data_IF_983663911732
#
_entry.id   IF_983663911732
#
_cell.length_a   1.000
_cell.length_b   1.000
_cell.length_c   1.000
_cell.angle_alpha   90.00
_cell.angle_beta   90.00
_cell.angle_gamma   90.00
#
_symmetry.space_group_name_H-M   'P 1'
#
loop_
_entity.id
_entity.type
_entity.pdbx_description
1 polymer ?
#
# COMPACT_ATOMS: atom_id res chain seq x y z
N UNK A 1 -11.50 12.73 -30.76
CA UNK A 1 -12.46 14.11 -30.16
C UNK A 1 -11.74 14.15 -29.34
N UNK A 2 -11.82 15.51 -29.02
CA UNK A 2 -11.29 16.01 -28.13
C UNK A 2 -12.61 16.01 -27.20
N UNK A 3 -12.52 15.99 -25.88
CA UNK A 3 -12.99 16.00 -24.48
C UNK A 3 -13.55 17.65 -24.07
N UNK A 4 -14.83 17.51 -24.43
CA UNK A 4 -15.63 18.81 -23.94
C UNK A 4 -14.53 19.74 -22.43
N UNK A 5 -14.26 19.03 -21.47
CA UNK A 5 -13.42 19.00 -20.67
C UNK A 5 -11.99 19.47 -20.98
N UNK A 6 -11.20 19.06 -22.22
CA UNK A 6 -9.84 19.46 -22.71
C UNK A 6 -9.49 20.88 -23.32
N UNK A 7 -11.03 21.31 -23.97
CA UNK A 7 -11.39 22.51 -24.37
C UNK A 7 -11.72 23.46 -24.09
N UNK A 8 -12.22 23.69 -22.58
CA UNK A 8 -12.14 24.31 -21.61
C UNK A 8 -11.08 24.70 -20.94
N UNK A 9 -9.78 23.56 -20.69
CA UNK A 9 -9.02 23.07 -20.15
C UNK A 9 -7.75 24.70 -20.37
N UNK A 10 -8.32 24.42 -22.60
CA UNK A 10 -7.18 24.93 -23.06
C UNK A 10 -7.38 26.82 -23.16
N UNK A 11 -8.48 27.15 -22.57
CA UNK A 11 -8.59 28.54 -22.57
C UNK A 11 -8.55 28.89 -21.02
N UNK A 12 -8.25 28.33 -20.47
CA UNK A 12 -7.37 28.36 -19.13
C UNK A 12 -6.30 29.04 -18.71
N UNK A 13 -5.50 29.57 -18.42
CA UNK A 13 -4.16 30.00 -18.14
C UNK A 13 -3.51 28.88 -16.98
N UNK A 14 -2.71 27.79 -17.59
CA UNK A 14 -2.13 26.83 -16.41
C UNK A 14 -1.16 27.45 -15.71
N UNK A 15 -1.09 26.98 -14.68
CA UNK A 15 -0.15 27.50 -13.72
C UNK A 15 1.13 26.82 -13.73
N UNK A 16 2.17 28.21 -13.65
CA UNK A 16 3.55 27.70 -14.07
C UNK A 16 4.58 28.11 -12.60
N UNK A 17 5.18 27.18 -12.17
CA UNK A 17 6.43 27.22 -11.63
C UNK A 17 7.39 28.09 -11.59
N UNK A 18 7.79 28.94 -10.64
CA UNK A 18 9.24 29.12 -10.71
C UNK A 18 10.51 28.26 -11.17
N UNK A 19 11.20 28.02 -10.89
CA UNK A 19 12.44 27.32 -10.67
C UNK A 19 12.96 26.73 -9.20
N UNK A 20 13.10 27.87 -8.00
CA UNK A 20 12.92 27.58 -6.62
C UNK A 20 11.78 26.62 -6.52
N UNK A 21 10.08 27.16 -6.81
CA UNK A 21 9.03 25.99 -7.10
C UNK A 21 9.20 24.82 -7.47
N UNK A 22 9.78 24.97 -8.61
CA UNK A 22 9.73 23.45 -9.22
C UNK A 22 10.70 22.76 -8.80
N UNK A 23 12.03 23.18 -8.12
CA UNK A 23 12.94 22.56 -7.11
C UNK A 23 12.02 21.63 -6.31
N UNK A 24 11.60 22.34 -5.40
CA UNK A 24 10.76 21.69 -4.49
C UNK A 24 9.76 20.48 -4.67
N UNK A 25 8.55 21.41 -5.72
CA UNK A 25 7.93 19.91 -6.29
C UNK A 25 9.00 18.75 -7.09
N UNK A 26 9.74 18.77 -7.23
CA UNK A 26 10.57 17.39 -7.91
C UNK A 26 11.00 16.89 -6.82
N UNK A 27 11.37 17.78 -5.66
CA UNK A 27 11.71 16.33 -4.38
C UNK A 27 10.39 15.78 -3.95
N UNK A 28 9.61 16.47 -4.20
CA UNK A 28 7.85 15.80 -3.32
C UNK A 28 7.46 14.84 -4.11
N UNK A 29 7.84 15.05 -5.75
CA UNK A 29 7.13 14.38 -6.74
C UNK A 29 8.10 12.87 -6.56
N UNK A 30 9.15 12.80 -6.05
CA UNK A 30 9.82 11.78 -6.09
C UNK A 30 9.30 10.98 -4.84
N UNK A 31 9.22 12.36 -4.02
CA UNK A 31 8.91 11.14 -2.24
C UNK A 31 7.53 10.27 -2.67
N UNK A 32 6.47 10.88 -3.42
CA UNK A 32 5.06 10.21 -3.99
C UNK A 32 5.59 9.11 -4.69
N UNK A 33 6.56 9.12 -5.80
CA UNK A 33 6.92 7.97 -6.30
C UNK A 33 7.59 6.92 -5.60
N UNK A 34 8.02 7.15 -4.71
CA UNK A 34 9.00 6.05 -4.02
C UNK A 34 7.75 5.27 -3.05
N UNK A 35 7.11 6.12 -2.66
CA UNK A 35 5.91 5.39 -1.79
C UNK A 35 4.36 4.69 -2.08
N UNK A 36 4.81 5.00 -4.13
CA UNK A 36 3.84 4.19 -4.96
C UNK A 36 4.08 2.84 -4.97
N UNK A 37 3.17 1.79 -3.76
CA UNK A 37 3.53 0.38 -3.79
C UNK A 37 3.49 0.05 -5.42
N UNK A 38 1.99 0.21 -5.95
CA UNK A 38 2.26 -0.59 -7.48
C UNK A 38 3.35 0.06 -8.37
N UNK A 39 4.25 0.97 -8.47
CA UNK A 39 5.29 1.37 -9.04
C UNK A 39 6.73 0.17 -8.42
N UNK A 40 6.59 0.44 -6.91
CA UNK A 40 7.61 -0.49 -6.54
C UNK A 40 7.53 -1.69 -6.83
N UNK A 41 6.49 -2.15 -6.78
CA UNK A 41 6.26 -3.65 -7.18
C UNK A 41 6.79 -4.10 -8.76
N UNK A 42 6.32 -3.08 -9.51
CA UNK A 42 6.58 -3.19 -11.05
C UNK A 42 8.39 -3.00 -11.07
N UNK A 43 8.86 -1.71 -10.07
CA UNK A 43 10.19 -1.50 -10.26
C UNK A 43 11.05 -3.08 -9.35
N UNK A 44 10.60 -3.69 -8.88
CA UNK A 44 11.27 -4.69 -7.99
C UNK A 44 10.66 -6.23 -9.30
N UNK A 45 9.81 -6.42 -9.81
CA UNK A 45 9.55 -7.54 -10.56
C UNK A 45 9.73 -7.54 -11.82
N UNK A 46 9.78 -6.44 -12.53
CA UNK A 46 9.21 -6.07 -13.90
C UNK A 46 10.60 -5.19 -14.54
N UNK A 47 10.63 -3.94 -14.15
CA UNK A 47 11.54 -3.33 -15.07
C UNK A 47 12.35 -1.85 -13.60
N UNK A 48 13.52 -2.28 -12.90
CA UNK A 48 14.20 -1.67 -11.97
C UNK A 48 14.50 0.06 -12.57
N UNK A 49 14.28 -0.01 -13.53
CA UNK A 49 14.15 1.60 -14.13
C UNK A 49 12.64 2.35 -13.96
N UNK A 50 11.77 1.76 -13.99
CA UNK A 50 10.13 2.18 -14.06
C UNK A 50 10.44 3.67 -13.19
N UNK A 51 10.76 3.88 -11.72
CA UNK A 51 10.43 5.11 -11.43
C UNK A 51 11.34 5.91 -11.69
N UNK A 52 12.61 5.77 -12.08
CA UNK A 52 13.29 6.88 -12.77
C UNK A 52 12.80 7.30 -13.88
N UNK A 53 12.28 6.55 -15.05
CA UNK A 53 11.92 7.15 -16.12
C UNK A 53 10.52 7.55 -15.94
N UNK A 54 9.43 7.79 -15.04
CA UNK A 54 8.66 7.89 -14.55
C UNK A 54 8.71 9.24 -13.94
N UNK A 55 9.55 9.66 -13.43
CA UNK A 55 9.89 10.78 -13.04
C UNK A 55 10.54 11.59 -13.46
N UNK A 56 11.31 11.31 -14.72
CA UNK A 56 12.47 12.11 -15.38
C UNK A 56 11.00 12.31 -16.69
N UNK A 57 10.26 11.42 -16.95
CA UNK A 57 8.66 11.88 -17.76
C UNK A 57 7.93 13.10 -17.36
N UNK A 58 7.51 13.42 -15.68
CA UNK A 58 6.80 13.89 -15.00
C UNK A 58 7.41 15.10 -15.28
N UNK A 59 8.65 14.85 -14.44
CA UNK A 59 9.59 16.04 -14.88
C UNK A 59 9.13 17.42 -15.92
N UNK A 60 10.14 16.59 -17.17
CA UNK A 60 10.14 17.16 -18.28
C UNK A 60 8.60 17.55 -18.59
N UNK A 61 7.61 16.51 -18.43
CA UNK A 61 6.12 17.50 -19.17
C UNK A 61 5.84 18.69 -17.96
N UNK A 62 6.01 18.83 -16.62
CA UNK A 62 5.70 19.96 -16.06
C UNK A 62 6.34 21.17 -16.83
N UNK A 63 7.91 20.83 -16.70
CA UNK A 63 8.38 21.94 -17.23
C UNK A 63 8.18 22.59 -18.70
N UNK A 64 8.24 21.70 -19.38
CA UNK A 64 7.77 21.92 -20.90
C UNK A 64 5.96 22.73 -20.53
N UNK A 65 4.91 21.94 -20.27
CA UNK A 65 3.24 22.51 -20.21
C UNK A 65 3.23 23.28 -19.02
N UNK A 66 3.76 23.26 -17.72
CA UNK A 66 3.45 23.53 -16.62
C UNK A 66 2.65 22.72 -15.56
N UNK A 67 1.52 23.68 -15.46
CA UNK A 67 0.12 22.48 -14.74
C UNK A 67 -0.17 21.35 -15.60
N UNK A 68 0.29 19.77 -14.80
CA UNK A 68 -0.94 18.92 -15.85
C UNK A 68 -1.85 18.18 -14.95
N UNK A 69 -3.14 18.20 -16.15
CA UNK A 69 -3.90 18.05 -15.01
C UNK A 69 -4.13 16.07 -14.36
N UNK A 70 -5.23 15.95 -13.52
CA UNK A 70 -5.28 14.60 -13.03
C UNK A 70 -5.49 13.65 -14.59
N UNK A 71 -6.94 13.79 -14.90
CA UNK A 71 -7.15 13.56 -16.27
C UNK A 71 -5.88 12.59 -16.82
N UNK A 72 -5.51 13.81 -17.49
CA UNK A 72 -3.98 13.50 -18.47
C UNK A 72 -2.92 12.82 -17.98
N UNK A 73 -2.71 13.01 -16.42
CA UNK A 73 -1.62 12.06 -15.90
C UNK A 73 -2.58 10.74 -15.87
N UNK A 74 -3.25 10.12 -15.14
CA UNK A 74 -3.96 8.98 -15.55
C UNK A 74 -4.15 8.09 -16.39
N UNK A 75 -4.54 8.32 -17.98
CA UNK A 75 -4.51 8.48 -19.03
C UNK A 75 -2.93 7.69 -19.13
N UNK A 76 -1.64 8.89 -19.23
CA UNK A 76 -0.51 8.60 -18.86
C UNK A 76 0.34 7.32 -18.58
N UNK A 77 -0.29 7.07 -17.12
CA UNK A 77 -0.07 6.13 -16.21
C UNK A 77 -0.48 4.96 -16.42
N UNK A 78 -1.88 4.78 -16.66
CA UNK A 78 -2.57 3.68 -17.99
C UNK A 78 -1.75 3.00 -18.84
N UNK A 79 -1.29 4.18 -19.66
CA UNK A 79 -0.40 3.93 -20.66
C UNK A 79 1.41 3.20 -20.30
N UNK A 80 1.54 4.09 -19.26
CA UNK A 80 3.01 3.77 -18.60
C UNK A 80 2.92 2.09 -17.89
N UNK A 81 1.90 1.84 -17.40
CA UNK A 81 2.06 0.54 -16.94
C UNK A 81 1.99 -0.45 -18.02
N UNK A 82 0.33 -0.34 -19.00
CA UNK A 82 0.31 -0.97 -19.78
C UNK A 82 1.06 -1.44 -21.27
N UNK A 83 1.38 -0.43 -21.99
CA UNK A 83 2.39 -0.90 -23.15
C UNK A 83 3.88 -0.83 -22.70
N UNK A 84 4.28 -0.39 -21.70
CA UNK A 84 5.90 -0.81 -21.31
C UNK A 84 6.15 -1.57 -20.96
N UNK A 85 5.44 -2.32 -19.73
CA UNK A 85 5.80 -3.46 -18.51
C UNK A 85 4.42 -4.46 -18.80
N UNK A 86 3.53 -4.67 -19.34
CA UNK A 86 2.38 -5.66 -19.43
C UNK A 86 2.03 -5.97 -18.33
N UNK A 87 1.57 -4.31 -17.13
CA UNK A 87 1.12 -4.53 -15.51
C UNK A 87 -0.48 -4.13 -15.90
N UNK A 88 -0.88 -4.54 -15.89
CA UNK A 88 -2.52 -4.05 -15.32
C UNK A 88 -2.52 -3.24 -13.50
N UNK A 89 -2.96 -1.84 -13.48
CA UNK A 89 -3.05 -1.98 -12.01
C UNK A 89 -4.95 -1.84 -11.81
N UNK A 90 -5.63 -2.29 -11.24
CA UNK A 90 -6.67 -2.59 -11.09
C UNK A 90 -7.63 -1.81 -9.39
N UNK A 91 -6.24 -1.18 -9.07
CA UNK A 91 -6.66 -0.45 -7.46
C UNK A 91 -7.20 1.00 -8.59
N UNK A 92 -7.38 2.12 -7.37
CA UNK A 92 -7.98 3.43 -7.67
C UNK A 92 -6.33 4.18 -7.80
N UNK A 93 -5.34 3.36 -7.26
CA UNK A 93 -3.80 4.18 -7.17
C UNK A 93 -3.44 5.53 -8.03
N UNK A 94 -3.70 4.85 -8.81
CA UNK A 94 -3.46 5.96 -10.50
C UNK A 94 -3.65 7.34 -10.09
N UNK A 95 -4.91 7.07 -10.01
CA UNK A 95 -6.14 7.91 -9.26
C UNK A 95 -5.52 9.07 -8.36
N UNK A 96 -5.50 8.31 -7.51
CA UNK A 96 -4.83 9.14 -6.16
C UNK A 96 -3.45 9.83 -6.58
N UNK A 97 -2.40 8.92 -7.05
CA UNK A 97 -1.33 9.14 -7.04
C UNK A 97 -1.47 10.69 -8.13
N UNK A 98 -2.20 10.53 -9.14
CA UNK A 98 -2.32 11.83 -10.33
C UNK A 98 -3.07 13.10 -9.53
N UNK A 99 -3.85 12.97 -8.53
CA UNK A 99 -4.51 13.93 -7.94
C UNK A 99 -3.60 14.16 -6.88
N UNK A 100 -2.98 13.33 -6.16
CA UNK A 100 -1.78 14.36 -5.06
C UNK A 100 -0.53 15.51 -6.19
N UNK A 101 -0.19 14.45 -7.30
CA UNK A 101 0.86 15.37 -7.56
C UNK A 101 0.26 16.75 -8.04
N UNK A 102 -1.04 16.38 -8.37
CA UNK A 102 -1.27 17.71 -9.33
C UNK A 102 -1.88 18.62 -8.05
N UNK A 103 -1.87 18.44 -7.02
CA UNK A 103 -2.28 19.28 -5.60
C UNK A 103 -1.32 20.07 -5.37
N UNK A 104 -0.28 19.33 -5.25
CA UNK A 104 1.26 19.00 -4.73
C UNK A 104 2.08 20.23 -5.75
N UNK A 105 1.75 20.23 -7.50
CA UNK A 105 2.38 21.51 -8.01
C UNK A 105 1.86 22.55 -8.16
N UNK A 106 0.14 22.83 -7.68
CA UNK A 106 -0.72 23.75 -7.89
C UNK A 106 -0.27 24.39 -6.07
N UNK A 107 -0.12 23.69 -5.24
CA UNK A 107 0.51 24.86 -3.54
C UNK A 107 1.79 24.85 -4.04
N UNK A 108 2.48 23.96 -4.82
CA UNK A 108 3.97 24.73 -5.18
C UNK A 108 3.79 25.77 -5.86
N UNK A 109 3.08 25.99 -6.34
CA UNK A 109 3.03 27.51 -7.52
C UNK A 109 2.43 28.62 -6.58
N UNK A 110 1.81 28.33 -5.40
CA UNK A 110 1.13 29.23 -4.52
C UNK A 110 2.45 28.91 -2.81
N UNK A 111 3.58 29.02 -3.20
CA UNK A 111 4.25 28.85 -2.01
C UNK A 111 3.93 27.94 -0.65
N UNK A 112 3.17 27.38 -0.82
CA UNK A 112 2.79 26.34 0.07
C UNK A 112 3.42 24.61 -0.13
N UNK A 113 4.32 24.41 0.72
CA UNK A 113 5.28 23.35 0.50
C UNK A 113 4.79 21.86 1.58
N UNK A 114 3.73 21.99 1.86
CA UNK A 114 3.48 21.53 3.43
C UNK A 114 2.65 19.68 2.82
N UNK A 115 2.00 19.47 1.99
CA UNK A 115 2.39 18.49 0.82
C UNK A 115 3.44 17.49 0.87
N UNK A 116 4.52 18.72 0.02
CA UNK A 116 6.11 17.65 -0.39
C UNK A 116 6.47 17.49 1.14
N UNK A 117 6.28 18.56 2.06
CA UNK A 117 7.07 18.13 3.44
C UNK A 117 6.70 16.71 4.22
N UNK A 118 5.55 16.75 3.85
CA UNK A 118 4.23 15.62 4.00
C UNK A 118 4.83 13.94 3.75
N UNK A 119 5.10 14.24 2.21
CA UNK A 119 5.52 12.95 1.67
C UNK A 119 7.02 12.92 1.87
N UNK A 120 7.92 13.93 2.20
CA UNK A 120 9.25 13.38 2.58
C UNK A 120 9.44 12.66 3.91
N UNK A 121 8.76 13.36 5.11
CA UNK A 121 8.47 12.77 6.29
C UNK A 121 8.16 11.36 6.31
N UNK A 122 6.87 11.20 5.46
CA UNK A 122 6.39 9.69 5.37
C UNK A 122 7.03 8.88 5.01
N UNK A 123 8.04 9.27 3.88
CA UNK A 123 9.08 8.41 3.05
C UNK A 123 9.66 7.31 4.20
N UNK A 124 10.64 7.97 5.72
CA UNK A 124 10.84 7.35 6.31
C UNK A 124 10.29 5.90 6.59
N UNK A 125 8.97 6.34 7.45
CA UNK A 125 8.22 5.40 7.94
C UNK A 125 7.73 4.23 6.69
N UNK A 126 7.18 4.59 5.77
CA UNK A 126 7.10 3.98 4.59
C UNK A 126 8.33 2.75 4.28
N UNK A 127 9.57 3.38 4.03
CA UNK A 127 10.54 2.40 4.01
C UNK A 127 10.94 1.12 5.50
N UNK A 128 10.35 2.12 6.55
CA UNK A 128 10.40 0.94 7.82
C UNK A 128 9.61 -0.60 7.38
N UNK A 129 8.23 -0.19 6.96
CA UNK A 129 7.13 -0.40 7.37
C UNK A 129 7.15 -1.87 6.47
N UNK A 130 7.50 -1.46 5.13
CA UNK A 130 7.97 -2.58 4.01
C UNK A 130 6.73 -2.85 3.32
N UNK A 131 5.89 -1.86 2.80
CA UNK A 131 4.25 -2.39 2.25
C UNK A 131 4.55 -3.14 0.97
N UNK A 132 5.55 -3.06 -0.03
CA UNK A 132 6.45 -3.90 -1.20
C UNK A 132 6.20 -5.31 -0.10
N UNK A 133 7.13 -5.30 0.62
CA UNK A 133 6.66 -6.75 1.16
C UNK A 133 5.40 -7.38 1.86
N UNK A 134 5.11 -6.51 2.64
CA UNK A 134 3.46 -7.44 3.12
C UNK A 134 2.69 -7.58 1.86
N UNK A 135 2.69 -6.59 0.80
CA UNK A 135 2.02 -6.51 -0.92
C UNK A 135 2.25 -8.31 -0.94
N UNK A 136 3.22 -8.98 -1.41
CA UNK A 136 3.85 -10.11 -2.14
C UNK A 136 3.07 -11.18 -0.85
N UNK A 137 4.01 -11.14 0.02
CA UNK A 137 3.72 -11.98 1.32
C UNK A 137 2.03 -11.84 2.06
N UNK A 138 1.24 -12.07 1.95
CA UNK A 138 -0.08 -11.92 2.31
C UNK A 138 -0.78 -13.48 2.88
N UNK A 139 0.18 -13.60 3.47
CA UNK A 139 -0.05 -15.20 4.58
C UNK A 139 0.57 -14.25 5.76
N UNK A 140 -0.01 -15.00 7.10
CA UNK A 140 0.20 -14.05 8.74
C UNK A 140 1.75 -14.98 8.58
N UNK A 141 2.69 -13.82 8.85
CA UNK A 141 3.83 -14.28 9.38
C UNK A 141 4.45 -15.18 10.53
N UNK A 142 3.77 -16.60 10.51
CA UNK A 142 3.75 -17.58 11.48
C UNK A 142 4.54 -18.52 10.61
N UNK A 143 5.98 -18.13 10.95
CA UNK A 143 7.11 -19.16 11.05
C UNK A 143 8.39 -18.35 10.26
N UNK A 144 9.60 -17.40 11.47
CA UNK A 144 10.55 -17.38 11.05
C UNK A 144 10.97 -17.97 12.57
N UNK A 145 11.05 -19.16 12.83
CA UNK A 145 11.33 -19.77 13.87
C UNK A 145 12.89 -19.85 13.73
N UNK A 146 13.52 -18.99 13.80
CA UNK A 146 15.29 -18.90 13.84
C UNK A 146 15.77 -20.40 13.72
N UNK A 147 15.73 -21.56 12.94
CA UNK A 147 17.04 -22.23 13.21
C UNK A 147 18.54 -22.36 12.54
N UNK A 148 19.57 -21.77 13.64
CA UNK A 148 20.46 -22.13 13.54
C UNK A 148 21.53 -21.58 14.70
N UNK A 149 22.07 -22.38 15.17
CA UNK A 149 23.00 -23.38 15.82
C UNK A 149 22.93 -23.81 16.92
N UNK A 150 23.08 -25.47 17.05
CA UNK A 150 24.11 -26.21 17.88
C UNK A 150 25.51 -25.88 17.63
N UNK A 151 26.08 -25.57 18.94
CA UNK A 151 26.96 -26.23 19.54
C UNK A 151 27.96 -25.74 20.54
N UNK A 152 27.78 -26.50 21.50
CA UNK A 152 30.32 -26.71 22.06
C UNK A 152 29.95 -25.84 23.46
N UNK A 153 29.41 -26.77 24.50
CA UNK A 153 29.86 -26.42 26.11
C UNK A 153 30.46 -25.99 26.70
N UNK A 154 30.14 -26.04 28.36
CA UNK A 154 31.15 -25.31 29.58
C UNK A 154 30.36 -24.67 30.48
N UNK A 155 29.82 -24.82 31.39
CA UNK A 155 29.75 -25.26 32.63
C UNK A 155 30.11 -24.36 33.70
N UNK A 156 29.84 -24.65 35.14
CA UNK A 156 29.76 -24.09 35.98
C UNK A 156 28.43 -23.13 36.88
N UNK A 157 27.53 -23.42 37.56
CA UNK A 157 27.20 -23.47 38.97
C UNK A 157 26.61 -22.03 39.58
N UNK A 158 25.63 -22.16 40.10
CA UNK A 158 24.85 -21.24 40.52
C UNK A 158 23.34 -21.55 40.89
N UNK A 159 23.44 -22.00 42.26
CA UNK A 159 22.34 -23.32 43.17
C UNK A 159 21.55 -21.68 43.53
N UNK A 160 20.15 -21.60 43.43
CA UNK A 160 19.75 -21.08 44.90
C UNK A 160 18.12 -21.56 44.79
N UNK A 161 17.83 -22.47 45.67
CA UNK A 161 16.69 -22.79 46.23
C UNK A 161 15.06 -22.56 46.38
N UNK A 162 14.05 -23.16 45.77
CA UNK A 162 12.76 -23.36 46.41
C UNK A 162 11.96 -22.38 47.50
N UNK A 163 11.17 -22.44 47.11
CA UNK A 163 9.90 -21.97 48.49
C UNK A 163 8.70 -21.37 48.33
N UNK A 164 7.64 -21.88 48.21
CA UNK A 164 6.22 -21.83 48.84
C UNK A 164 5.53 -20.68 48.53
N UNK A 165 4.32 -21.01 48.01
CA UNK A 165 2.90 -20.99 48.73
C UNK A 165 2.46 -19.78 49.78
N UNK A 166 1.00 -19.24 49.40
CA UNK A 166 -0.57 -20.41 49.48
C UNK A 166 -1.04 -18.63 48.79
N UNK A 167 -2.24 -19.14 47.83
CA UNK A 167 -3.64 -17.96 48.40
C UNK A 167 -3.78 -17.27 49.42
N UNK A 168 -4.45 -16.04 48.64
CA UNK A 168 -5.51 -15.11 49.42
C UNK A 168 -6.78 -15.14 48.76
N UNK A 169 -8.19 -14.41 49.31
CA UNK A 169 -9.49 -14.80 48.78
C UNK A 169 -10.62 -13.45 48.70
N UNK A 170 -11.25 -13.50 47.95
CA UNK A 170 -12.26 -12.83 47.33
C UNK A 170 -12.82 -11.26 47.93
N UNK A 171 -13.44 -11.08 46.98
CA UNK A 171 -14.84 -10.12 47.41
C UNK A 171 -15.39 -9.45 46.13
N UNK A 172 -16.76 -9.52 46.20
CA UNK A 172 -17.63 -9.22 45.35
C UNK A 172 -17.51 -8.58 44.06
N UNK A 173 -18.93 -8.40 43.33
CA UNK A 173 -20.51 -7.98 43.92
C UNK A 173 -21.27 -9.21 42.60
N UNK A 174 -22.39 -9.19 43.06
CA UNK A 174 -23.41 -9.78 42.19
C UNK A 174 -23.94 -8.71 41.61
N UNK A 175 -24.87 -8.67 40.24
CA UNK A 175 -26.03 -7.78 39.90
C UNK A 175 -26.50 -8.99 39.00
N UNK A 176 -27.74 -9.03 38.79
CA UNK A 176 -28.78 -10.06 38.16
C UNK A 176 -29.57 -9.06 37.10
N UNK A 177 -30.37 -9.87 36.25
CA UNK A 177 -31.17 -9.96 35.51
C UNK A 177 -31.23 -9.24 34.15
N UNK A 178 -32.19 -9.35 33.50
CA UNK A 178 -32.48 -10.38 32.48
C UNK A 178 -32.48 -10.37 31.50
N UNK A 179 -32.86 -11.58 29.82
CA UNK A 179 -32.66 -11.32 29.07
C UNK A 179 -33.69 -12.58 28.50
N UNK A 180 -35.30 -12.49 28.68
CA UNK A 180 -36.29 -13.21 27.34
C UNK A 180 -36.01 -14.32 26.75
N UNK A 181 -36.91 -15.37 26.95
CA UNK A 181 -37.23 -16.29 26.65
C UNK A 181 -36.94 -16.09 25.19
N UNK A 182 -37.02 -16.67 24.24
CA UNK A 182 -37.46 -16.83 22.70
C UNK A 182 -37.73 -18.13 22.54
N UNK A 183 -39.16 -18.51 22.06
CA UNK A 183 -39.90 -19.72 21.71
C UNK A 183 -39.27 -20.42 20.81
N UNK A 184 -39.25 -22.00 20.71
CA UNK A 184 -38.47 -22.79 19.68
C UNK A 184 -39.80 -23.28 19.20
N UNK A 185 -40.01 -23.26 17.83
CA UNK A 185 -40.53 -24.37 16.79
C UNK A 185 -39.60 -24.48 15.81
N UNK A 186 -39.60 -25.96 15.05
CA UNK A 186 -38.70 -26.39 14.26
C UNK A 186 -39.70 -26.37 13.04
N UNK A 187 -38.67 -27.46 11.61
CA UNK A 187 -38.45 -26.96 10.33
C UNK A 187 -39.14 -27.46 8.76
N UNK A 188 -39.45 -26.53 8.17
CA UNK A 188 -39.46 -27.26 6.89
C UNK A 188 -38.32 -27.18 5.75
N UNK A 189 -37.60 -27.92 4.86
CA UNK A 189 -36.63 -27.60 3.98
C UNK A 189 -37.08 -27.20 2.98
N UNK A 190 -36.44 -26.86 1.97
CA UNK A 190 -35.88 -26.17 0.88
C UNK A 190 -34.56 -26.42 0.45
N UNK A 191 -34.07 -27.29 -0.80
CA UNK A 191 -32.70 -27.39 -1.57
C UNK A 191 -32.09 -26.84 -1.51
N UNK A 192 -31.01 -26.57 -0.66
CA UNK A 192 -29.57 -26.82 -1.24
C UNK A 192 -29.75 -27.30 -2.39
N UNK A 193 -28.99 -26.16 -3.76
CA UNK A 193 -28.69 -26.82 -4.82
C UNK A 193 -27.02 -26.78 -4.28
N UNK A 194 -26.43 -27.32 -4.16
CA UNK A 194 -24.69 -28.04 -3.94
C UNK A 194 -23.72 -27.53 -5.06
N UNK A 195 -23.91 -26.37 -5.47
CA UNK A 195 -22.50 -25.99 -7.02
C UNK A 195 -21.28 -26.47 -5.93
N UNK A 196 -20.77 -27.81 -6.40
CA UNK A 196 -19.45 -27.87 -6.60
C UNK A 196 -18.44 -26.97 -7.10
N UNK A 197 -17.85 -26.69 -5.99
CA UNK A 197 -16.97 -25.49 -6.23
C UNK A 197 -15.65 -26.44 -6.17
N UNK A 198 -15.52 -26.14 -7.52
CA UNK A 198 -14.19 -26.70 -7.80
C UNK A 198 -13.26 -25.98 -7.43
N UNK A 199 -12.27 -26.21 -6.27
CA UNK A 199 -11.07 -25.47 -6.09
C UNK A 199 -9.89 -26.04 -6.90
N UNK A 200 -9.66 -25.18 -8.12
CA UNK A 200 -8.25 -25.28 -8.35
C UNK A 200 -7.43 -25.16 -7.58
N UNK A 201 -6.32 -25.93 -7.61
CA UNK A 201 -5.56 -26.34 -6.97
C UNK A 201 -4.55 -25.57 -7.18
N UNK A 202 -4.02 -24.38 -6.02
CA UNK A 202 -3.34 -23.70 -6.27
C UNK A 202 -1.85 -24.39 -5.49
N UNK A 203 -0.53 -23.87 -6.12
CA UNK A 203 0.38 -24.23 -6.00
C UNK A 203 1.06 -22.77 -5.72
N UNK A 204 2.42 -22.78 -4.63
CA UNK A 204 2.86 -21.95 -4.53
C UNK A 204 4.04 -21.74 -5.15
N UNK A 205 4.75 -20.84 -5.90
CA UNK A 205 6.07 -21.13 -6.49
C UNK A 205 7.00 -20.54 -5.68
N UNK A 206 8.30 -20.61 -6.42
CA UNK A 206 9.61 -20.29 -5.26
C UNK A 206 9.83 -18.74 -5.24
N UNK A 207 8.64 -17.86 -5.90
CA UNK A 207 8.55 -16.27 -5.75
C UNK A 207 7.67 -15.53 -4.54
N UNK A 208 6.93 -16.77 -4.18
CA UNK A 208 6.09 -16.41 -3.43
C UNK A 208 4.52 -16.60 -4.01
N UNK A 209 4.40 -16.42 -5.00
CA UNK A 209 2.99 -16.60 -5.88
C UNK A 209 2.17 -17.90 -5.96
N UNK A 210 0.98 -17.83 -5.49
CA UNK A 210 0.11 -18.84 -6.09
C UNK A 210 -0.18 -19.09 -7.69
N UNK A 211 -0.06 -19.73 -7.99
CA UNK A 211 -0.09 -20.26 -9.64
C UNK A 211 -1.14 -21.61 -9.60
N UNK A 212 -2.34 -21.43 -9.83
CA UNK A 212 -3.51 -22.13 -10.55
C UNK A 212 -3.06 -22.83 -11.28
N UNK A 213 -3.39 -24.25 -10.82
CA UNK A 213 -3.05 -25.56 -12.25
C UNK A 213 -5.17 -25.98 -12.26
#
# INVERSE_FOLDING_TARGET
>A
MQSYGAQLRASMQSLRATEEQFQVFSRGLSAVLQQWTALQLVALHCDARAPTVLYEDLCAWHQRDGEVFVDDMEVYFEDFFDNVREVRIEDDSMKEVATVLHNMYCRCCANDWGLVEHYQQTLGIYTQTNPVGMSVNGGPAEDLADEANEDDYGDEEGEVDVGNEEEETAAGVRVVQPVVQVQQAPPRPQKQQQQKKRKNASVRDKNGWNIVQ
#
